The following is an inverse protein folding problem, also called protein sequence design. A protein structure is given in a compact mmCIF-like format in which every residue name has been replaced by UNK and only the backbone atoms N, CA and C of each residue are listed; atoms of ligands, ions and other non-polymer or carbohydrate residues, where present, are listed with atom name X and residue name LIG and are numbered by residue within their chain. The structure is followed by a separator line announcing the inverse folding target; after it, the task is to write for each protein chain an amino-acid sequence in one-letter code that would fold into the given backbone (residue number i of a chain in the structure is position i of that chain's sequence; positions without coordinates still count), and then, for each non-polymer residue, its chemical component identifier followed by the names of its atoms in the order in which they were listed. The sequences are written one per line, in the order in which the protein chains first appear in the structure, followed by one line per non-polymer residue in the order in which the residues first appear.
data_IF_020697860667
#
_entry.id   IF_020697860667
#
_cell.length_a   1.000
_cell.length_b   1.000
_cell.length_c   1.000
_cell.angle_alpha   90.00
_cell.angle_beta   90.00
_cell.angle_gamma   90.00
#
_symmetry.space_group_name_H-M   'P 1'
#
loop_
_entity.id
_entity.type
_entity.pdbx_description
1 polymer ?
#
# COMPACT_ATOMS: atom_id res chain seq x y z
N UNK A 1 41.67 -19.18 -66.14
CA UNK A 1 40.21 -18.91 -66.30
C UNK A 1 39.52 -19.27 -64.27
N UNK A 2 39.71 -18.07 -63.27
CA UNK A 2 39.49 -18.51 -62.20
C UNK A 2 38.18 -18.09 -62.01
N UNK A 3 37.40 -18.82 -61.27
CA UNK A 3 35.98 -18.06 -60.57
C UNK A 3 35.83 -18.53 -59.19
N UNK A 4 35.95 -17.17 -59.03
CA UNK A 4 35.42 -16.58 -57.53
C UNK A 4 34.18 -17.08 -56.91
N UNK A 5 33.95 -17.71 -56.88
CA UNK A 5 32.56 -17.86 -55.63
C UNK A 5 32.71 -16.56 -54.92
N UNK A 6 32.00 -16.01 -54.73
CA UNK A 6 32.12 -14.73 -53.50
C UNK A 6 31.08 -15.57 -52.44
N UNK A 7 31.37 -16.36 -51.60
CA UNK A 7 29.96 -17.02 -50.37
C UNK A 7 29.42 -15.67 -49.64
N UNK A 8 28.83 -14.78 -49.71
CA UNK A 8 27.84 -13.94 -49.02
C UNK A 8 27.61 -14.56 -47.31
N UNK A 9 28.55 -14.64 -46.32
CA UNK A 9 27.70 -15.02 -45.24
C UNK A 9 26.83 -13.97 -44.66
N UNK A 10 25.47 -13.88 -44.35
CA UNK A 10 24.73 -13.24 -43.67
C UNK A 10 24.66 -13.35 -42.39
N UNK A 11 25.33 -12.31 -41.46
CA UNK A 11 24.99 -12.32 -40.15
C UNK A 11 23.75 -12.38 -40.08
N UNK A 12 23.77 -13.61 -39.01
CA UNK A 12 22.24 -14.28 -38.04
C UNK A 12 22.57 -13.33 -36.77
N UNK A 13 21.92 -11.75 -37.30
CA UNK A 13 21.40 -11.05 -35.93
C UNK A 13 20.36 -11.52 -34.94
N UNK A 14 20.84 -12.79 -33.76
CA UNK A 14 20.21 -13.19 -32.93
C UNK A 14 19.61 -11.70 -32.03
N UNK A 15 18.00 -12.14 -31.84
CA UNK A 15 17.07 -11.41 -31.65
C UNK A 15 17.45 -11.66 -30.02
N UNK A 16 18.00 -11.09 -29.17
CA UNK A 16 18.02 -10.78 -27.45
C UNK A 16 16.64 -10.90 -27.37
N UNK A 17 16.09 -11.83 -26.27
CA UNK A 17 14.39 -11.48 -25.74
C UNK A 17 14.73 -10.05 -25.52
N UNK A 18 14.05 -9.17 -25.53
CA UNK A 18 13.63 -8.00 -24.96
C UNK A 18 13.46 -8.79 -23.34
N UNK A 19 14.18 -8.35 -22.72
CA UNK A 19 13.95 -9.02 -21.12
C UNK A 19 12.87 -7.88 -20.49
N UNK A 20 11.60 -7.94 -20.41
CA UNK A 20 10.12 -7.31 -20.22
C UNK A 20 10.63 -6.26 -18.57
N UNK A 21 10.34 -5.43 -18.72
CA UNK A 21 10.92 -4.51 -18.05
C UNK A 21 9.69 -4.81 -17.12
N UNK A 22 9.77 -5.26 -15.63
CA UNK A 22 8.34 -5.63 -14.77
C UNK A 22 8.28 -3.68 -14.32
N UNK A 23 6.98 -3.57 -14.84
CA UNK A 23 6.01 -2.56 -14.42
C UNK A 23 6.41 -2.05 -13.02
N UNK A 24 6.71 -1.00 -12.83
CA UNK A 24 6.80 -0.06 -11.52
C UNK A 24 5.32 -0.46 -10.39
N UNK A 25 6.12 -0.78 -9.41
CA UNK A 25 4.88 -1.58 -8.40
C UNK A 25 3.97 -0.18 -8.06
N UNK A 26 2.81 -0.52 -7.86
CA UNK A 26 1.55 0.83 -7.63
C UNK A 26 2.06 0.80 -6.29
N UNK A 27 1.88 2.42 -5.78
CA UNK A 27 2.48 3.03 -4.75
C UNK A 27 1.10 3.15 -3.58
N UNK A 28 0.81 2.64 -2.49
CA UNK A 28 -0.17 2.84 -1.90
C UNK A 28 0.16 3.28 -0.28
N UNK A 29 -0.41 4.36 0.03
CA UNK A 29 -0.08 5.22 1.30
C UNK A 29 -1.29 4.60 2.16
N UNK A 30 -1.19 4.01 3.01
CA UNK A 30 -2.21 3.85 3.94
C UNK A 30 -2.01 5.21 5.11
N UNK A 31 -3.47 5.80 5.24
CA UNK A 31 -3.10 7.02 6.89
C UNK A 31 -4.39 6.95 7.60
N UNK A 32 -4.05 7.48 8.40
CA UNK A 32 -4.39 7.21 9.71
C UNK A 32 -4.01 8.55 10.65
N UNK A 33 -4.55 8.59 11.93
CA UNK A 33 -3.90 9.80 12.82
C UNK A 33 -2.80 9.51 13.74
N UNK A 34 -2.50 8.18 14.31
CA UNK A 34 -1.01 8.28 15.00
C UNK A 34 -0.10 7.68 14.14
N UNK A 35 -0.30 6.33 13.30
CA UNK A 35 0.10 5.71 12.48
C UNK A 35 0.82 4.24 13.18
N UNK A 36 0.26 3.98 14.48
CA UNK A 36 0.56 3.26 15.60
C UNK A 36 -0.54 1.63 15.19
N UNK A 37 -1.70 2.28 15.03
CA UNK A 37 -2.40 0.77 15.41
C UNK A 37 -3.23 1.04 13.56
N UNK A 38 -3.80 1.77 13.07
CA UNK A 38 -4.83 0.60 12.06
C UNK A 38 -4.04 1.09 10.63
N UNK A 39 -3.41 2.30 10.13
CA UNK A 39 -2.56 2.14 8.93
C UNK A 39 -1.10 1.21 8.73
N UNK A 40 -0.78 1.27 10.34
CA UNK A 40 0.49 0.19 10.43
C UNK A 40 0.24 -1.27 10.29
N UNK A 41 -1.34 -1.63 10.88
CA UNK A 41 -1.64 -3.01 10.09
C UNK A 41 -2.20 -3.48 8.63
N UNK A 42 -2.95 -2.00 8.08
CA UNK A 42 -2.96 -2.36 6.63
C UNK A 42 -2.23 -2.26 5.88
N UNK A 43 -1.12 -1.37 6.46
CA UNK A 43 0.43 -1.73 5.49
C UNK A 43 0.96 -2.85 5.64
N UNK A 44 1.23 -3.67 7.02
CA UNK A 44 1.68 -5.07 7.17
C UNK A 44 0.75 -6.28 6.55
N UNK A 45 -0.45 -5.99 6.49
CA UNK A 45 -1.19 -7.04 5.90
C UNK A 45 -1.19 -6.82 4.42
N UNK A 46 -1.10 -5.72 3.83
CA UNK A 46 -1.19 -5.36 2.54
C UNK A 46 -0.08 -5.67 1.70
N UNK A 47 1.24 -5.62 2.98
CA UNK A 47 2.37 -5.92 2.34
C UNK A 47 2.35 -7.37 1.97
N UNK A 48 1.98 -8.14 2.75
CA UNK A 48 2.02 -9.73 3.32
C UNK A 48 1.43 -10.38 2.02
N UNK A 49 0.15 -9.91 1.84
CA UNK A 49 -0.90 -9.87 0.58
C UNK A 49 -0.46 -10.26 -0.58
N UNK A 50 0.47 -8.58 -0.85
CA UNK A 50 0.63 -8.59 -1.90
C UNK A 50 1.98 -9.67 -2.50
N UNK A 51 2.81 -9.67 -1.49
CA UNK A 51 4.12 -10.76 -1.91
C UNK A 51 3.33 -11.94 -1.57
N UNK A 52 1.88 -12.75 -1.15
CA UNK A 52 1.66 -13.86 -1.37
C UNK A 52 1.44 -14.30 -2.98
N UNK A 53 0.38 -12.63 -3.10
CA UNK A 53 0.21 -12.60 -4.46
C UNK A 53 0.82 -12.20 -5.84
N UNK A 54 1.84 -12.16 -5.45
CA UNK A 54 2.76 -11.76 -6.65
C UNK A 54 2.05 -10.69 -7.01
N UNK A 55 1.64 -9.74 -6.12
CA UNK A 55 0.99 -8.34 -6.88
C UNK A 55 2.10 -7.14 -6.86
N UNK A 56 2.22 -6.43 -7.85
CA UNK A 56 3.45 -5.37 -8.43
C UNK A 56 2.66 -3.83 -7.21
N UNK A 57 2.75 -4.07 -5.95
CA UNK A 57 2.41 -3.45 -5.05
C UNK A 57 3.62 -2.76 -4.25
N UNK A 58 3.68 -1.37 -3.61
CA UNK A 58 4.87 -1.29 -2.29
C UNK A 58 3.86 -0.51 -1.73
N UNK A 59 4.20 -0.74 -0.67
CA UNK A 59 2.94 -0.12 0.44
C UNK A 59 3.56 0.64 1.39
N UNK A 60 3.62 1.95 1.82
CA UNK A 60 3.67 2.59 3.22
C UNK A 60 2.72 2.81 4.49
N UNK A 61 3.04 3.33 5.22
CA UNK A 61 1.57 3.66 6.18
C UNK A 61 2.30 5.21 6.92
N UNK A 62 1.11 5.81 7.42
CA UNK A 62 1.54 7.27 7.78
C UNK A 62 0.42 7.77 8.34
N UNK A 63 0.82 8.83 9.28
CA UNK A 63 -0.31 9.46 10.56
C UNK A 63 -0.65 10.77 10.26
N UNK A 64 -1.86 11.54 10.02
CA UNK A 64 -2.12 13.02 10.48
C UNK A 64 -1.53 13.37 11.41
N UNK A 65 -1.30 13.27 12.63
CA UNK A 65 -1.10 13.78 13.92
C UNK A 65 -0.06 12.69 14.50
N UNK A 66 1.22 12.39 14.43
CA UNK A 66 1.69 11.61 14.93
C UNK A 66 2.59 12.16 16.80
N UNK A 67 2.13 11.32 16.81
CA UNK A 67 3.06 11.78 19.21
C UNK A 67 4.27 11.62 18.90
N UNK A 68 5.52 12.62 18.81
CA UNK A 68 6.58 12.17 19.09
C UNK A 68 7.04 11.32 20.04
N UNK A 69 6.12 11.52 21.03
CA UNK A 69 6.86 10.19 22.17
C UNK A 69 6.16 9.37 22.48
N UNK A 70 4.81 9.21 21.77
CA UNK A 70 4.43 7.56 21.21
C UNK A 70 4.66 7.00 19.74
N UNK A 71 6.04 6.58 19.31
CA UNK A 71 5.70 6.29 18.08
C UNK A 71 5.88 4.95 17.71
N UNK A 72 6.00 3.82 18.75
CA UNK A 72 5.91 2.52 18.69
C UNK A 72 4.24 1.87 18.47
N UNK A 73 4.75 0.44 17.78
CA UNK A 73 3.23 -0.25 17.49
C UNK A 73 2.54 0.08 19.07
N UNK A 74 1.31 0.55 18.77
CA UNK A 74 0.55 -0.45 19.69
C UNK A 74 -0.17 -1.54 20.27
N UNK A 75 0.78 -1.69 21.69
CA UNK A 75 0.25 -3.45 22.25
C UNK A 75 -0.26 -4.21 21.16
N UNK A 76 -1.60 -3.43 21.23
CA UNK A 76 -2.30 -4.74 20.53
C UNK A 76 -2.41 -5.10 19.09
N UNK A 77 -2.01 -3.71 18.70
CA UNK A 77 -1.99 -3.84 17.14
C UNK A 77 -0.82 -5.15 17.11
N UNK A 78 0.43 -5.03 18.15
CA UNK A 78 1.73 -5.97 17.95
C UNK A 78 1.22 -7.08 17.89
N UNK A 79 0.21 -7.47 18.59
CA UNK A 79 0.00 -8.95 19.48
C UNK A 79 -1.09 -9.27 18.42
N UNK A 80 -1.66 -8.76 17.31
CA UNK A 80 -2.60 -9.67 16.41
C UNK A 80 -1.89 -9.17 14.89
N UNK A 81 -0.38 -8.91 14.58
CA UNK A 81 0.17 -9.26 13.77
C UNK A 81 0.93 -10.20 14.32
N UNK A 82 1.49 -10.34 15.04
CA UNK A 82 2.95 -11.59 15.66
C UNK A 82 1.63 -12.92 16.09
N UNK A 83 0.17 -12.57 16.05
CA UNK A 83 -0.47 -14.03 16.29
C UNK A 83 -0.42 -14.38 14.61
N UNK A 84 -0.55 -13.39 13.23
CA UNK A 84 -0.31 -13.70 12.25
C UNK A 84 1.12 -13.98 11.54
N UNK A 85 1.90 -14.10 12.57
CA UNK A 85 3.56 -14.42 12.14
C UNK A 85 4.26 -12.92 11.32
N UNK A 86 3.62 -11.85 11.50
CA UNK A 86 3.68 -10.71 10.87
C UNK A 86 4.49 -9.35 11.82
N UNK A 87 5.95 -9.51 11.91
CA UNK A 87 6.65 -8.49 12.84
C UNK A 87 6.49 -7.12 12.84
N UNK A 88 6.16 -6.40 13.54
CA UNK A 88 5.84 -4.76 13.53
C UNK A 88 6.52 -4.66 14.90
N UNK A 89 7.38 -5.03 15.32
CA UNK A 89 8.22 -4.16 16.44
C UNK A 89 9.27 -3.00 16.28
N UNK A 90 9.75 -2.93 15.01
CA UNK A 90 10.85 -2.37 14.42
C UNK A 90 10.27 -0.98 13.64
N UNK A 91 8.67 -0.80 13.54
CA UNK A 91 7.47 0.19 13.32
C UNK A 91 7.64 1.21 13.94
N UNK A 92 7.76 2.52 13.90
CA UNK A 92 8.43 3.61 13.98
C UNK A 92 6.99 4.38 13.30
N UNK A 93 6.24 5.05 13.68
CA UNK A 93 5.11 6.30 13.64
C UNK A 93 5.81 6.97 12.66
N UNK A 94 5.36 7.36 11.62
CA UNK A 94 5.77 8.79 10.92
C UNK A 94 4.34 9.52 10.24
N UNK A 95 4.82 10.93 10.46
CA UNK A 95 4.22 11.86 9.80
C UNK A 95 3.87 11.55 8.26
N UNK A 96 2.53 12.12 7.64
CA UNK A 96 2.54 12.35 6.14
C UNK A 96 3.00 13.64 5.65
N UNK A 97 4.06 13.36 4.57
CA UNK A 97 4.67 14.89 4.00
C UNK A 97 4.27 14.46 2.31
N UNK A 98 4.55 16.00 2.02
CA UNK A 98 3.99 16.05 0.76
C UNK A 98 4.84 15.32 -0.54
N UNK A 99 5.86 14.55 0.33
CA UNK A 99 6.87 13.90 -0.52
C UNK A 99 6.21 12.26 -0.86
N UNK A 100 6.01 11.62 0.17
CA UNK A 100 4.62 11.10 0.13
C UNK A 100 3.39 10.74 -0.28
N UNK A 101 3.46 12.46 -0.60
CA UNK A 101 1.99 12.13 -1.30
C UNK A 101 2.25 12.46 -2.88
N UNK A 102 3.50 12.62 -3.13
CA UNK A 102 3.99 12.86 -4.53
C UNK A 102 3.93 11.67 -5.00
N UNK A 103 4.71 10.74 -3.93
CA UNK A 103 5.02 9.31 -4.29
C UNK A 103 4.19 8.20 -4.87
N UNK A 104 2.90 8.82 -3.97
CA UNK A 104 1.58 7.56 -4.06
C UNK A 104 0.98 7.85 -4.91
N UNK A 105 0.86 6.48 -6.00
CA UNK A 105 -0.33 6.74 -6.43
C UNK A 105 -1.94 6.52 -6.30
N UNK A 106 -1.91 6.17 -4.74
CA UNK A 106 -3.15 6.07 -4.27
C UNK A 106 -2.94 6.22 -2.71
N UNK A 107 -3.74 6.91 -1.95
CA UNK A 107 -3.70 7.25 -0.74
C UNK A 107 -5.29 6.41 0.07
N UNK A 108 -4.89 5.89 1.00
CA UNK A 108 -6.22 4.39 1.03
C UNK A 108 -6.32 5.51 3.01
N UNK A 109 -7.19 6.27 3.91
CA UNK A 109 -7.61 6.00 4.75
C UNK A 109 -8.56 5.54 5.23
N UNK A 110 -8.74 5.48 7.12
CA UNK A 110 -9.46 4.55 7.66
C UNK A 110 -10.88 5.32 7.99
N UNK A 111 -11.24 6.47 7.30
CA UNK A 111 -12.58 7.49 7.64
C UNK A 111 -12.53 8.51 6.87
N UNK A 112 -13.76 9.05 6.69
CA UNK A 112 -13.97 10.33 6.10
C UNK A 112 -13.17 11.90 6.30
N UNK A 113 -12.88 11.39 7.73
CA UNK A 113 -12.60 12.95 8.52
C UNK A 113 -10.60 12.63 8.12
N UNK A 114 -9.95 11.86 7.47
CA UNK A 114 -8.81 11.53 7.03
C UNK A 114 -8.44 11.98 5.79
N UNK A 115 -9.88 11.45 4.97
CA UNK A 115 -9.99 11.87 3.40
C UNK A 115 -9.78 13.47 3.33
N UNK A 116 -10.40 14.19 4.32
CA UNK A 116 -10.79 15.59 4.63
C UNK A 116 -9.65 16.10 4.88
N UNK A 117 -8.91 16.18 6.31
CA UNK A 117 -7.63 16.92 6.29
C UNK A 117 -6.34 15.79 5.60
N UNK A 118 -5.85 14.75 4.97
CA UNK A 118 -5.25 14.70 3.70
C UNK A 118 -5.78 15.90 2.65
N UNK A 119 -6.45 15.93 2.19
CA UNK A 119 -7.21 16.81 1.25
C UNK A 119 -7.10 18.30 1.44
N UNK A 120 -6.99 18.45 2.69
CA UNK A 120 -6.85 20.27 3.44
C UNK A 120 -5.51 20.59 3.42
N UNK A 121 -4.48 19.61 3.67
CA UNK A 121 -3.25 19.54 3.95
C UNK A 121 -2.58 19.24 2.22
N UNK A 122 -3.13 18.64 1.60
CA UNK A 122 -2.41 18.29 0.29
C UNK A 122 -3.75 18.45 -0.77
N UNK A 123 -4.38 19.29 -1.16
CA UNK A 123 -5.11 19.55 -2.47
C UNK A 123 -5.04 18.94 -3.20
N UNK A 124 -4.36 18.55 -3.99
CA UNK A 124 -3.62 17.66 -5.55
C UNK A 124 -3.57 16.30 -5.04
N UNK A 125 -3.67 15.79 -3.84
CA UNK A 125 -3.94 14.40 -3.27
C UNK A 125 -5.66 14.29 -4.30
N UNK A 126 -6.23 14.93 -3.74
CA UNK A 126 -8.09 14.76 -3.81
C UNK A 126 -8.21 13.60 -4.91
N UNK A 127 -8.07 13.64 -5.98
CA UNK A 127 -8.29 12.48 -7.27
C UNK A 127 -7.56 10.87 -6.69
N UNK A 128 -7.17 10.95 -5.94
CA UNK A 128 -6.35 10.13 -5.38
C UNK A 128 -6.19 9.50 -3.67
N UNK A 129 -7.16 10.27 -3.16
CA UNK A 129 -7.48 10.10 -1.84
C UNK A 129 -8.92 9.68 -1.07
N UNK A 130 -9.06 8.15 -0.67
CA UNK A 130 -10.35 7.67 -0.44
C UNK A 130 -10.48 6.88 1.09
N UNK A 131 -11.53 6.89 1.14
CA UNK A 131 -11.72 5.69 2.58
C UNK A 131 -10.97 3.91 1.77
N UNK A 132 -10.65 2.98 2.69
CA UNK A 132 -10.19 2.09 2.37
C UNK A 132 -11.99 1.40 2.56
N UNK A 133 -12.38 1.49 2.86
CA UNK A 133 -13.60 0.91 2.65
C UNK A 133 -14.62 1.32 1.40
N UNK A 134 -14.59 2.52 1.09
CA UNK A 134 -15.11 3.20 0.21
C UNK A 134 -14.64 2.88 -1.61
N UNK A 135 -13.66 2.80 -1.23
CA UNK A 135 -11.67 2.26 -2.47
C UNK A 135 -12.57 0.80 -2.68
N UNK A 136 -12.71 -0.06 -1.54
CA UNK A 136 -12.86 -1.26 -1.61
C UNK A 136 -14.29 -2.03 -2.57
N UNK A 137 -15.46 -1.00 -2.26
CA UNK A 137 -17.09 -1.39 -2.19
C UNK A 137 -17.52 -0.46 -2.21
N UNK A 138 -17.45 0.87 -2.62
CA UNK A 138 -18.36 1.42 -3.09
C UNK A 138 -18.73 2.43 -2.08
N UNK A 139 -19.07 1.70 -0.99
CA UNK A 139 -19.69 2.13 0.68
C UNK A 139 -18.50 2.59 1.66
N UNK A 140 -18.86 4.00 1.77
CA UNK A 140 -18.88 4.88 3.22
C UNK A 140 -18.88 3.58 4.19
N UNK A 141 -17.60 3.35 5.11
CA UNK A 141 -17.53 2.49 6.32
C UNK A 141 -16.36 3.27 7.02
N UNK A 142 -16.66 3.55 7.92
CA UNK A 142 -15.68 3.99 9.13
C UNK A 142 -14.84 2.53 9.77
N UNK A 143 -13.43 3.01 9.38
CA UNK A 143 -12.63 1.57 10.31
C UNK A 143 -12.50 2.64 11.82
N UNK A 144 -12.98 2.21 12.65
CA UNK A 144 -13.32 3.32 14.35
C UNK A 144 -11.61 3.32 15.04
N UNK A 145 -11.41 4.22 15.04
CA UNK A 145 -10.72 4.02 16.56
C UNK A 145 -10.38 2.71 17.64
N UNK A 146 -9.21 2.45 17.82
CA UNK A 146 -9.32 1.63 18.42
C UNK A 146 -8.22 1.52 19.53
N UNK A 147 -6.80 2.78 19.39
CA UNK A 147 -6.32 3.53 20.36
C UNK A 147 -7.06 3.32 21.77
N UNK A 148 -6.10 3.33 23.37
CA UNK A 148 -6.33 2.89 24.09
C UNK A 148 -7.62 1.71 24.77
N UNK A 149 -8.02 1.25 23.42
CA UNK A 149 -9.23 -0.32 24.33
C UNK A 149 -8.87 -0.87 24.22
N UNK A 150 -9.91 -1.92 24.50
CA UNK A 150 -9.46 -3.29 24.98
C UNK A 150 -9.41 -4.11 23.13
N UNK A 151 -8.71 -5.57 23.22
CA UNK A 151 -8.45 -6.05 22.28
C UNK A 151 -9.53 -6.28 21.73
N UNK A 152 -10.93 -6.17 21.73
CA UNK A 152 -11.87 -6.69 21.06
C UNK A 152 -12.40 -5.69 20.00
N UNK A 153 -12.05 -4.35 20.44
CA UNK A 153 -11.63 -3.30 19.16
C UNK A 153 -10.55 -3.15 18.25
N UNK A 154 -9.71 -4.05 18.76
CA UNK A 154 -8.43 -3.88 17.48
C UNK A 154 -8.63 -5.81 16.93
N UNK A 155 -9.16 -6.31 17.18
CA UNK A 155 -10.05 -7.57 16.69
C UNK A 155 -11.10 -6.96 15.55
N UNK A 156 -11.88 -6.22 15.91
CA UNK A 156 -13.18 -5.35 15.19
C UNK A 156 -12.17 -4.92 14.03
N UNK A 157 -11.33 -3.85 14.04
CA UNK A 157 -10.37 -3.47 13.21
C UNK A 157 -10.14 -4.13 12.17
N UNK A 158 -9.04 -5.09 12.72
CA UNK A 158 -8.72 -6.41 11.84
C UNK A 158 -9.42 -6.89 10.84
N UNK A 159 -10.79 -7.57 11.44
CA UNK A 159 -11.58 -8.14 10.57
C UNK A 159 -12.16 -6.68 9.27
N UNK A 160 -12.38 -5.52 10.13
CA UNK A 160 -12.48 -5.09 8.90
C UNK A 160 -11.52 -5.07 7.83
N UNK A 161 -10.00 -4.20 8.46
CA UNK A 161 -9.15 -4.80 6.70
C UNK A 161 -8.52 -6.04 6.09
N UNK A 162 -9.28 -7.45 6.85
CA UNK A 162 -9.07 -8.42 6.52
C UNK A 162 -10.27 -8.83 5.29
N UNK A 163 -11.45 -7.45 5.26
CA UNK A 163 -12.56 -7.58 4.19
C UNK A 163 -12.12 -6.91 3.21
N UNK A 164 -11.54 -5.22 3.67
CA UNK A 164 -11.47 -4.42 2.58
C UNK A 164 -9.98 -4.64 1.87
N UNK A 165 -9.12 -4.73 2.43
CA UNK A 165 -7.66 -4.96 1.76
C UNK A 165 -7.37 -5.63 0.28
N UNK A 166 -7.79 -6.70 0.61
CA UNK A 166 -7.65 -7.99 -0.63
C UNK A 166 -8.94 -7.40 -2.03
N UNK A 167 -9.60 -6.62 -1.44
CA UNK A 167 -10.64 -6.13 -2.66
C UNK A 167 -10.27 -4.89 -3.26
N UNK A 168 -9.53 -3.85 -2.30
CA UNK A 168 -8.79 -2.37 -2.88
C UNK A 168 -7.69 -2.69 -3.69
N UNK A 169 -6.86 -3.65 -3.14
CA UNK A 169 -5.92 -4.37 -3.48
C UNK A 169 -5.79 -5.06 -5.14
N UNK A 170 -6.92 -5.76 -4.96
CA UNK A 170 -7.62 -6.40 -6.41
C UNK A 170 -7.86 -5.13 -7.43
N UNK A 171 -9.02 -4.43 -6.84
CA UNK A 171 -9.19 -3.35 -7.73
C UNK A 171 -8.28 -2.26 -8.09
N UNK A 172 -7.07 -1.96 -7.33
CA UNK A 172 -5.96 -0.73 -7.45
C UNK A 172 -4.92 -1.46 -9.01
N UNK A 173 -5.15 -2.78 -8.72
CA UNK A 173 -4.06 -3.50 -9.82
C UNK A 173 -4.59 -3.25 -11.29
N UNK A 174 -6.12 -4.13 -10.95
CA UNK A 174 -7.14 -4.22 -11.94
C UNK A 174 -7.06 -2.63 -12.77
N UNK A 175 -7.19 -1.38 -12.29
CA UNK A 175 -7.32 -0.14 -13.02
C UNK A 175 -5.83 0.20 -13.21
N UNK A 176 -4.54 -0.30 -13.18
CA UNK A 176 -3.61 -0.56 -14.48
C UNK A 176 -3.10 -1.14 -15.20
N UNK A 177 -4.10 -1.76 -15.76
CA UNK A 177 -4.16 -3.20 -16.89
C UNK A 177 -4.70 -1.80 -17.89
N UNK A 178 -4.17 -1.88 -18.94
CA UNK A 178 -4.37 -0.96 -19.67
C UNK A 178 -5.63 -1.12 -20.91
#
# INVERSE_FOLDING_TARGET
MLDRRRLFVLPLLAALPRRAQAAEPLKIAFVDTGNTGRSLMAQTLAGALATRRALPIAVISRGLDVDPFDEAPEANAQALMAARGLDVAAHRARSLTAADIAHADLVLTMTATHVEKVVALYPDAKAKTFTLAAYATGQEVTIPDAWGKPMAAYTAVLAQLDLYLPLALAKAVAGRTP
#
